data_IF_745609552904
#
_entry.id   IF_745609552904
#
_cell.length_a   1.000
_cell.length_b   1.000
_cell.length_c   1.000
_cell.angle_alpha   90.00
_cell.angle_beta   90.00
_cell.angle_gamma   90.00
#
_symmetry.space_group_name_H-M   'P 1'
#
loop_
_entity.id
_entity.type
_entity.pdbx_description
1 polymer ?
#
# COMPACT_ATOMS: atom_id res chain seq x y z
N UNK A 1 -26.43 -23.00 -38.28
CA UNK A 1 -26.06 -22.88 -36.47
C UNK A 1 -25.51 -22.01 -36.23
N UNK A 2 -26.41 -20.83 -35.83
CA UNK A 2 -25.70 -19.49 -35.74
C UNK A 2 -25.03 -19.34 -34.66
N UNK A 3 -23.48 -18.49 -35.09
CA UNK A 3 -23.02 -18.14 -33.54
C UNK A 3 -23.65 -17.01 -33.17
N UNK A 4 -24.50 -16.90 -31.70
CA UNK A 4 -24.81 -16.06 -31.12
C UNK A 4 -23.07 -15.19 -30.40
N UNK A 5 -23.04 -13.71 -31.15
CA UNK A 5 -22.28 -12.86 -31.02
C UNK A 5 -22.67 -11.98 -30.00
N UNK A 6 -22.43 -12.06 -28.82
CA UNK A 6 -22.77 -11.16 -27.39
C UNK A 6 -22.36 -10.12 -27.47
N UNK A 7 -22.45 -9.18 -28.79
CA UNK A 7 -23.51 -7.43 -28.99
C UNK A 7 -23.41 -6.83 -27.19
N UNK A 8 -22.65 -6.98 -26.36
CA UNK A 8 -22.86 -6.20 -25.03
C UNK A 8 -22.56 -4.98 -25.52
N UNK A 9 -23.61 -4.17 -25.92
CA UNK A 9 -24.01 -2.80 -26.20
C UNK A 9 -23.32 -1.69 -24.73
N UNK A 10 -22.20 -1.48 -25.21
CA UNK A 10 -21.60 -0.37 -23.45
C UNK A 10 -22.06 0.76 -23.55
N UNK A 11 -23.46 1.02 -22.62
CA UNK A 11 -23.54 2.16 -22.05
C UNK A 11 -22.54 2.58 -21.50
N UNK A 12 -22.10 4.10 -21.53
CA UNK A 12 -21.22 4.79 -21.41
C UNK A 12 -20.95 4.49 -19.69
N UNK A 13 -20.75 3.55 -19.35
CA UNK A 13 -20.79 3.68 -17.35
C UNK A 13 -19.38 4.90 -17.31
N UNK A 14 -19.76 5.53 -15.99
CA UNK A 14 -18.97 6.72 -15.83
C UNK A 14 -17.58 5.70 -15.29
N UNK A 15 -16.38 5.87 -15.28
CA UNK A 15 -15.08 4.96 -15.02
C UNK A 15 -15.42 5.41 -13.75
N UNK A 16 -15.65 4.73 -12.67
CA UNK A 16 -15.40 4.88 -11.01
C UNK A 16 -13.63 4.66 -10.95
N UNK A 17 -13.03 5.09 -10.90
CA UNK A 17 -11.42 4.85 -10.29
C UNK A 17 -11.50 3.63 -8.84
N UNK A 18 -10.12 2.73 -8.88
CA UNK A 18 -9.91 1.45 -8.01
C UNK A 18 -9.89 2.60 -6.80
N UNK A 19 -9.31 3.34 -6.73
CA UNK A 19 -8.69 4.51 -5.43
C UNK A 19 -10.08 5.06 -5.09
N UNK A 20 -10.49 5.70 -6.15
CA UNK A 20 -12.35 5.72 -5.00
C UNK A 20 -13.17 5.32 -4.38
N UNK A 21 -13.25 3.64 -5.28
CA UNK A 21 -13.51 2.60 -4.81
C UNK A 21 -12.96 2.17 -3.30
N UNK A 22 -12.01 2.00 -3.40
CA UNK A 22 -11.08 1.28 -1.86
C UNK A 22 -10.96 2.77 -0.98
N UNK A 23 -11.37 3.89 -0.92
CA UNK A 23 -11.85 4.89 0.18
C UNK A 23 -9.90 5.48 0.35
N UNK A 24 -8.94 5.16 -0.60
CA UNK A 24 -7.69 5.88 -0.66
C UNK A 24 -7.10 6.90 -1.24
N UNK A 25 -6.79 7.74 -0.66
CA UNK A 25 -6.00 8.96 -2.02
C UNK A 25 -5.26 8.42 -2.38
N UNK A 26 -4.33 7.25 -2.54
CA UNK A 26 -3.04 7.19 -2.94
C UNK A 26 -3.75 6.85 -4.57
N UNK A 27 -2.94 6.32 -5.31
CA UNK A 27 -3.68 5.40 -6.78
C UNK A 27 -3.34 4.43 -6.91
N UNK A 28 -4.12 3.50 -6.63
CA UNK A 28 -4.08 2.05 -6.52
C UNK A 28 -3.74 1.78 -7.89
N UNK A 29 -4.66 2.19 -9.25
CA UNK A 29 -4.30 2.34 -10.69
C UNK A 29 -3.01 2.11 -10.97
N UNK A 30 -2.26 3.22 -10.27
CA UNK A 30 -0.75 3.12 -11.03
C UNK A 30 0.33 2.14 -10.55
N UNK A 31 -0.54 1.68 -9.19
CA UNK A 31 0.57 0.90 -8.40
C UNK A 31 0.37 -0.31 -8.65
N UNK A 32 -0.56 -0.84 -9.24
CA UNK A 32 -0.65 -2.48 -10.06
C UNK A 32 0.24 -2.04 -11.30
N UNK A 33 -0.10 -1.03 -12.33
CA UNK A 33 1.39 -0.97 -13.15
C UNK A 33 2.83 -0.94 -12.67
N UNK A 34 3.21 -0.25 -11.38
CA UNK A 34 4.20 -1.14 -10.82
C UNK A 34 4.72 -2.05 -10.53
N UNK A 35 3.58 -2.50 -9.87
CA UNK A 35 3.90 -4.19 -9.52
C UNK A 35 3.96 -5.55 -10.98
N UNK A 36 2.99 -4.93 -11.96
CA UNK A 36 3.02 -5.08 -13.57
C UNK A 36 4.52 -5.67 -14.23
N UNK A 37 5.01 -4.29 -13.90
CA UNK A 37 6.64 -3.44 -14.89
C UNK A 37 8.19 -3.95 -13.69
N UNK A 38 7.56 -4.35 -12.21
CA UNK A 38 8.46 -4.31 -11.46
C UNK A 38 8.64 -6.21 -11.11
N UNK A 39 7.56 -6.50 -11.33
CA UNK A 39 7.62 -8.33 -10.67
C UNK A 39 6.68 -8.93 -12.01
N UNK A 40 7.46 -8.84 -13.33
CA UNK A 40 6.66 -9.78 -14.50
C UNK A 40 6.24 -11.20 -14.03
N UNK A 41 7.35 -12.09 -13.46
CA UNK A 41 6.60 -13.42 -13.08
C UNK A 41 5.68 -14.11 -12.59
N UNK A 42 5.05 -12.72 -11.83
CA UNK A 42 4.16 -12.91 -10.65
C UNK A 42 2.74 -12.25 -11.72
N UNK A 43 2.14 -13.02 -10.98
CA UNK A 43 0.39 -12.64 -11.17
C UNK A 43 0.11 -11.84 -9.80
N UNK A 44 -0.25 -10.63 -9.90
CA UNK A 44 -0.51 -9.40 -9.15
C UNK A 44 -2.34 -9.65 -8.96
N UNK A 45 -2.56 -10.38 -7.77
CA UNK A 45 -4.17 -10.32 -7.70
C UNK A 45 -4.78 -8.55 -7.19
N UNK A 46 -6.15 -8.74 -7.38
CA UNK A 46 -6.34 -7.02 -7.09
C UNK A 46 -6.06 -5.98 -6.19
N UNK A 47 -6.02 -7.08 -4.83
CA UNK A 47 -6.29 -6.70 -3.18
C UNK A 47 -4.62 -6.49 -3.10
N UNK A 48 -4.02 -6.89 -3.71
CA UNK A 48 -2.36 -6.63 -3.64
C UNK A 48 -2.04 -4.86 -3.51
N UNK A 49 -2.39 -3.92 -5.02
CA UNK A 49 -2.34 -2.46 -5.26
C UNK A 49 -3.11 -1.92 -4.10
N UNK A 50 -3.95 -2.54 -3.73
CA UNK A 50 -5.36 -1.64 -2.64
C UNK A 50 -4.06 -1.82 -1.32
N UNK A 51 -4.22 -2.89 -0.92
CA UNK A 51 -3.58 -3.46 0.26
C UNK A 51 -2.11 -2.04 0.53
N UNK A 52 -0.84 -2.35 -0.73
CA UNK A 52 -0.13 -1.47 -0.95
C UNK A 52 -0.26 -0.11 -0.29
N UNK A 53 -1.05 0.57 -1.40
CA UNK A 53 -2.24 2.54 -0.85
C UNK A 53 -2.23 2.03 0.38
N UNK A 54 -3.17 1.77 0.79
CA UNK A 54 -3.74 1.74 2.25
C UNK A 54 -2.43 2.02 3.19
N UNK A 55 -1.47 1.33 2.86
CA UNK A 55 0.14 0.81 3.76
C UNK A 55 0.75 2.21 3.91
N UNK A 56 1.02 3.14 2.01
CA UNK A 56 1.56 3.97 2.06
C UNK A 56 0.81 5.36 2.41
N UNK A 57 -0.38 5.30 2.95
CA UNK A 57 -1.30 6.30 2.94
C UNK A 57 -1.17 6.65 4.37
N UNK A 58 -1.22 5.51 5.43
CA UNK A 58 -1.30 5.47 6.65
C UNK A 58 0.04 6.03 6.92
N UNK A 59 1.14 5.32 6.65
CA UNK A 59 2.60 5.77 6.88
C UNK A 59 3.07 7.42 6.36
N UNK A 60 2.02 7.90 5.14
CA UNK A 60 2.62 9.20 4.84
C UNK A 60 1.55 10.21 5.73
N UNK A 61 0.28 9.87 6.02
CA UNK A 61 -0.27 10.53 7.59
C UNK A 61 0.07 10.67 8.29
N UNK A 62 0.70 9.78 8.99
CA UNK A 62 1.46 9.53 10.24
C UNK A 62 2.65 10.63 10.66
N UNK A 63 3.56 10.85 9.44
CA UNK A 63 4.44 11.58 9.18
C UNK A 63 4.03 12.55 9.14
N UNK A 64 3.27 13.11 8.59
CA UNK A 64 2.22 14.41 8.33
C UNK A 64 2.09 15.02 9.36
N UNK A 65 1.53 14.52 10.31
CA UNK A 65 0.38 14.49 11.54
C UNK A 65 1.86 15.05 12.57
N UNK A 66 2.95 14.43 12.67
CA UNK A 66 4.18 14.69 13.48
C UNK A 66 5.33 16.14 12.94
N UNK A 67 5.26 15.39 11.49
CA UNK A 67 5.94 17.26 11.31
C UNK A 67 5.00 18.35 11.08
N UNK A 68 3.81 18.22 11.17
CA UNK A 68 2.42 18.94 11.09
C UNK A 68 2.80 19.94 12.62
N UNK A 69 2.52 19.26 13.77
CA UNK A 69 3.25 19.37 15.35
C UNK A 69 4.17 19.83 15.13
N UNK A 70 5.39 19.67 14.59
CA UNK A 70 6.83 19.86 14.94
C UNK A 70 6.71 21.59 14.29
N UNK A 71 6.02 21.89 13.28
CA UNK A 71 5.68 23.19 12.18
C UNK A 71 4.99 23.84 12.64
N UNK A 72 3.95 23.80 13.97
CA UNK A 72 3.29 24.24 14.62
C UNK A 72 3.89 24.90 16.04
N UNK A 73 5.02 23.88 16.88
CA UNK A 73 5.77 24.01 17.60
C UNK A 73 7.06 25.39 16.94
N UNK A 74 7.29 25.12 16.10
CA UNK A 74 8.25 26.06 15.34
C UNK A 74 7.21 27.64 15.12
N UNK A 75 6.23 27.82 14.91
CA UNK A 75 5.46 28.42 14.89
C UNK A 75 5.29 28.98 13.11
N UNK A 76 5.81 28.33 12.52
CA UNK A 76 5.85 28.03 10.53
C UNK A 76 4.80 27.83 10.28
N UNK A 77 4.16 28.35 9.39
CA UNK A 77 2.92 27.81 8.49
C UNK A 77 3.56 26.55 7.28
N UNK A 78 4.55 26.26 7.34
CA UNK A 78 4.58 25.55 5.98
C UNK A 78 5.98 24.68 6.87
N UNK A 79 5.67 22.96 6.26
CA UNK A 79 6.50 22.25 6.41
C UNK A 79 7.77 22.06 5.72
N UNK A 80 8.90 21.92 6.59
CA UNK A 80 10.02 22.42 5.82
C UNK A 80 10.77 20.49 6.42
N UNK A 81 11.73 20.38 5.44
CA UNK A 81 12.73 19.30 5.96
C UNK A 81 13.04 19.03 7.29
N UNK A 82 13.39 19.73 7.82
CA UNK A 82 13.76 19.96 9.27
C UNK A 82 12.47 19.15 10.38
N UNK A 83 11.39 19.45 9.99
CA UNK A 83 10.49 19.80 10.55
C UNK A 83 9.78 18.28 10.74
N UNK A 84 10.09 17.50 9.47
CA UNK A 84 10.17 16.02 9.46
C UNK A 84 11.23 15.39 9.76
N UNK A 85 12.43 15.82 9.91
CA UNK A 85 13.89 15.23 10.99
C UNK A 85 13.29 15.09 12.47
N UNK A 86 12.84 16.47 12.97
CA UNK A 86 12.47 16.35 14.15
C UNK A 86 11.74 15.57 14.35
N UNK A 87 10.10 15.32 13.78
CA UNK A 87 9.03 14.48 13.88
C UNK A 87 9.80 12.78 14.24
N UNK A 88 10.65 12.37 13.30
CA UNK A 88 11.14 11.43 12.86
C UNK A 88 12.41 11.26 14.35
N UNK A 89 12.78 12.20 14.42
CA UNK A 89 14.09 11.65 15.38
C UNK A 89 13.22 11.75 17.12
N UNK A 90 12.17 12.88 17.16
CA UNK A 90 11.54 12.88 18.73
C UNK A 90 10.45 11.74 18.51
N UNK A 91 9.81 10.86 17.85
CA UNK A 91 9.06 9.27 17.95
C UNK A 91 9.39 8.72 18.80
N UNK A 92 10.91 8.78 19.42
CA UNK A 92 11.05 7.52 20.56
C UNK A 92 10.58 7.66 21.50
N UNK A 93 10.25 8.17 22.27
CA UNK A 93 9.53 8.64 23.49
C UNK A 93 7.93 9.80 24.09
N UNK A 94 7.19 8.76 23.70
CA UNK A 94 5.82 9.16 24.49
C UNK A 94 5.47 7.76 24.93
N UNK A 95 6.10 7.69 26.29
CA UNK A 95 5.40 6.72 27.19
C UNK A 95 5.78 5.02 26.45
N UNK A 96 6.07 4.40 27.57
CA UNK A 96 6.62 2.98 27.67
C UNK A 96 5.14 2.05 27.72
N UNK A 97 4.13 3.21 27.21
CA UNK A 97 2.85 2.19 26.57
C UNK A 97 3.32 1.88 25.52
N UNK A 98 2.89 0.10 25.35
CA UNK A 98 3.23 -0.83 24.31
C UNK A 98 1.86 -0.24 23.72
N UNK A 99 0.89 0.66 23.08
CA UNK A 99 -0.02 1.04 22.59
C UNK A 99 0.45 1.77 20.92
N UNK A 100 1.04 0.41 20.47
CA UNK A 100 0.05 0.35 18.92
C UNK A 100 1.08 0.94 17.85
N UNK A 101 1.33 2.37 17.72
CA UNK A 101 1.11 3.27 17.03
C UNK A 101 2.15 3.90 16.29
N UNK A 102 3.30 3.84 16.51
CA UNK A 102 4.55 4.48 16.50
C UNK A 102 5.13 3.97 15.09
N UNK A 103 5.70 4.77 14.01
CA UNK A 103 6.74 4.27 13.17
C UNK A 103 6.94 3.27 12.81
N UNK A 104 8.32 3.18 14.15
CA UNK A 104 9.18 2.31 14.32
C UNK A 104 8.43 0.98 14.97
N UNK A 105 7.52 0.77 15.72
CA UNK A 105 6.44 -0.62 15.87
C UNK A 105 5.92 -1.27 14.92
N UNK A 106 5.75 -0.43 13.94
CA UNK A 106 4.63 -1.46 12.43
C UNK A 106 5.85 -2.09 11.61
N UNK A 107 6.94 -0.95 11.25
CA UNK A 107 7.96 -1.82 10.30
C UNK A 107 8.48 -2.80 10.32
N UNK A 108 8.81 -3.37 12.23
CA UNK A 108 9.39 -4.69 12.81
C UNK A 108 8.54 -5.82 12.70
N UNK A 109 7.02 -5.34 13.63
CA UNK A 109 6.17 -5.90 13.63
C UNK A 109 5.34 -6.77 12.36
N UNK A 110 5.04 -6.08 11.21
CA UNK A 110 4.36 -5.90 9.96
C UNK A 110 5.28 -6.36 8.81
N UNK A 111 6.57 -6.33 8.95
CA UNK A 111 7.17 -6.69 7.61
C UNK A 111 7.05 -8.66 7.72
N UNK A 112 7.10 -9.00 9.06
CA UNK A 112 7.05 -10.54 9.11
C UNK A 112 5.35 -11.00 8.59
N UNK A 113 4.44 -10.20 9.43
CA UNK A 113 2.60 -10.46 8.82
C UNK A 113 2.10 -10.12 7.43
N UNK A 114 2.98 -9.07 6.68
CA UNK A 114 2.58 -8.53 5.49
C UNK A 114 3.24 -9.62 4.32
N UNK A 115 4.76 -10.25 4.67
CA UNK A 115 5.02 -11.21 3.82
C UNK A 115 4.53 -12.71 4.02
N UNK A 116 3.98 -12.50 4.92
CA UNK A 116 2.87 -13.73 5.67
C UNK A 116 1.64 -13.93 4.97
N UNK A 117 1.51 -12.46 4.90
CA UNK A 117 -0.22 -12.44 4.34
C UNK A 117 -0.55 -12.17 2.68
N UNK A 118 0.96 -12.17 2.09
CA UNK A 118 0.85 -11.80 0.42
C UNK A 118 1.11 -12.69 0.18
N UNK A 119 2.14 -13.79 0.90
CA UNK A 119 2.18 -15.38 0.17
C UNK A 119 0.87 -16.15 0.48
N UNK A 120 0.73 -16.07 1.89
CA UNK A 120 -0.73 -17.18 2.26
C UNK A 120 -2.31 -16.27 1.47
N UNK A 121 -2.54 -15.14 1.64
CA UNK A 121 -3.20 -14.89 0.70
C UNK A 121 -3.45 -14.79 -0.85
N UNK A 122 -2.66 -15.99 -1.86
CA UNK A 122 -2.18 -15.60 -2.81
C UNK A 122 -2.05 -14.31 -3.63
N UNK A 123 -2.02 -13.35 -3.16
CA UNK A 123 -1.66 -12.60 -3.54
C UNK A 123 -0.83 -12.03 -4.91
N UNK A 124 0.00 -12.54 -4.67
CA UNK A 124 0.80 -12.98 -6.19
C UNK A 124 1.20 -14.20 -6.03
N UNK A 125 0.67 -14.33 -7.13
CA UNK A 125 0.78 -16.67 -7.58
C UNK A 125 2.26 -16.09 -8.59
N UNK A 126 3.09 -17.10 -9.03
CA UNK A 126 4.05 -17.10 -10.47
C UNK A 126 3.58 -18.04 -11.03
N UNK A 127 4.01 -17.03 -12.49
CA UNK A 127 2.83 -17.24 -13.55
C UNK A 127 3.37 -18.83 -14.77
N UNK A 128 4.38 -19.43 -14.25
CA UNK A 128 4.45 -20.51 -14.56
C UNK A 128 4.93 -21.45 -13.59
N UNK A 129 4.55 -22.68 -14.02
CA UNK A 129 4.42 -23.78 -12.60
C UNK A 129 5.65 -24.21 -12.43
N UNK A 130 6.75 -24.08 -12.54
CA UNK A 130 7.90 -24.65 -12.11
C UNK A 130 8.34 -23.30 -11.23
N UNK A 131 7.89 -22.32 -11.39
CA UNK A 131 7.99 -21.22 -10.46
C UNK A 131 7.20 -21.66 -9.09
N UNK A 132 6.21 -22.15 -9.38
CA UNK A 132 5.04 -22.66 -8.30
C UNK A 132 5.54 -23.83 -7.58
N UNK A 133 6.30 -24.31 -8.01
CA UNK A 133 6.96 -25.70 -7.59
C UNK A 133 8.20 -24.96 -6.00
N UNK A 134 9.12 -24.56 -6.87
CA UNK A 134 10.09 -23.76 -6.34
C UNK A 134 9.51 -22.89 -5.02
N UNK A 135 8.57 -22.03 -4.73
CA UNK A 135 8.52 -20.52 -4.14
C UNK A 135 7.34 -21.81 -3.38
N UNK A 136 6.71 -23.18 -3.12
CA UNK A 136 6.05 -23.56 -2.21
C UNK A 136 6.77 -24.67 -1.69
N UNK A 137 8.09 -24.88 -1.74
CA UNK A 137 9.03 -25.73 -1.01
C UNK A 137 9.85 -25.21 -0.24
N UNK A 138 9.82 -23.59 -0.26
CA UNK A 138 11.08 -22.93 0.81
C UNK A 138 9.74 -22.60 1.93
#
# INVERSE_FOLDING_TARGET
LSAMSSQGGKKKTTKTSRSTKAGVIFPVGCMLRYFKRGLPKYRIGVGAPVYLAAVLEYLTAEILELAGNATRDSKKGRVTPRHILLAIANDKDKDGNLKGDGLCCYLKKESVALANFVTRFQMMKPKSPVICFFVTQM
#
